data_IF_719090880066
#
_entry.id   IF_719090880066
#
_cell.length_a   1.000
_cell.length_b   1.000
_cell.length_c   1.000
_cell.angle_alpha   90.00
_cell.angle_beta   90.00
_cell.angle_gamma   90.00
#
_symmetry.space_group_name_H-M   'P 1'
#
loop_
_entity.id
_entity.type
_entity.pdbx_description
1 polymer ?
#
# COMPACT_ATOMS: atom_id res chain seq x y z
N UNK A 1 -11.60 -25.73 -0.97
CA UNK A 1 -10.27 -26.63 0.07
C UNK A 1 -10.31 -25.55 1.10
N UNK A 2 -10.83 -26.96 2.54
CA UNK A 2 -10.56 -26.39 3.63
C UNK A 2 -9.46 -25.79 4.07
N UNK A 3 -8.75 -24.52 4.31
CA UNK A 3 -7.37 -24.46 5.28
C UNK A 3 -8.18 -24.27 6.64
N UNK A 4 -7.38 -25.01 7.21
CA UNK A 4 -8.01 -24.54 8.88
C UNK A 4 -6.74 -23.60 9.13
N UNK A 5 -7.21 -22.67 9.90
CA UNK A 5 -6.21 -21.72 10.75
C UNK A 5 -5.39 -22.12 11.41
N UNK A 6 -3.79 -21.96 11.44
CA UNK A 6 -3.23 -22.57 12.83
C UNK A 6 -3.23 -21.63 13.88
N UNK A 7 -3.22 -22.48 15.00
CA UNK A 7 -3.89 -21.93 16.38
C UNK A 7 -3.06 -20.11 16.62
N UNK A 8 -2.40 -19.96 16.37
CA UNK A 8 -1.57 -18.74 16.64
C UNK A 8 -2.59 -17.53 15.72
N UNK A 9 -3.13 -18.22 14.65
CA UNK A 9 -3.89 -17.16 13.80
C UNK A 9 -6.06 -17.10 14.09
N UNK A 10 -5.64 -17.91 14.48
CA UNK A 10 -7.24 -18.17 15.35
C UNK A 10 -7.95 -17.20 15.93
N UNK A 11 -7.40 -17.00 16.99
CA UNK A 11 -7.15 -15.46 18.15
C UNK A 11 -8.04 -14.31 16.98
N UNK A 12 -6.93 -14.04 15.66
CA UNK A 12 -6.80 -12.92 14.90
C UNK A 12 -7.89 -13.18 14.01
N UNK A 13 -8.14 -14.21 13.15
CA UNK A 13 -9.18 -14.42 12.66
C UNK A 13 -10.74 -14.26 13.37
N UNK A 14 -10.85 -14.80 14.17
CA UNK A 14 -12.24 -14.47 15.29
C UNK A 14 -12.66 -13.29 15.42
N UNK A 15 -11.46 -12.17 15.96
CA UNK A 15 -11.31 -10.98 16.48
C UNK A 15 -11.70 -10.21 14.97
N UNK A 16 -11.64 -10.30 14.38
CA UNK A 16 -11.88 -9.62 12.58
C UNK A 16 -13.04 -10.66 12.47
N UNK A 17 -13.44 -11.40 12.53
CA UNK A 17 -14.70 -11.73 12.09
C UNK A 17 -15.70 -11.60 12.79
N UNK A 18 -15.69 -11.33 14.49
CA UNK A 18 -16.00 -10.87 15.41
C UNK A 18 -16.38 -8.81 15.23
N UNK A 19 -15.65 -8.43 14.16
CA UNK A 19 -15.42 -7.04 14.36
C UNK A 19 -16.83 -6.63 13.01
N UNK A 20 -17.72 -7.94 12.66
CA UNK A 20 -18.20 -7.42 11.55
C UNK A 20 -18.13 -7.11 9.97
N UNK A 21 -16.75 -6.76 9.93
CA UNK A 21 -16.44 -6.52 8.93
C UNK A 21 -15.73 -7.20 7.57
N UNK A 22 -16.07 -8.49 7.76
CA UNK A 22 -15.72 -9.98 6.97
C UNK A 22 -17.36 -10.64 7.02
N UNK A 23 -17.78 -11.18 6.10
CA UNK A 23 -18.78 -12.04 5.63
C UNK A 23 -18.05 -13.70 6.02
N UNK A 24 -17.34 -13.46 5.72
CA UNK A 24 -16.72 -15.27 5.67
C UNK A 24 -15.18 -15.21 6.08
N UNK A 25 -15.04 -15.87 6.17
CA UNK A 25 -13.00 -16.47 6.67
C UNK A 25 -12.71 -15.97 5.56
N UNK A 26 -13.48 -16.67 3.91
CA UNK A 26 -12.75 -16.38 2.64
C UNK A 26 -12.29 -15.50 2.46
N UNK A 27 -13.56 -14.40 2.57
CA UNK A 27 -13.47 -12.81 2.70
C UNK A 27 -12.21 -12.03 3.17
N UNK A 28 -11.75 -12.16 4.61
CA UNK A 28 -10.86 -12.35 4.93
C UNK A 28 -10.06 -12.91 4.62
N UNK A 29 -9.36 -14.27 4.39
CA UNK A 29 -7.99 -14.47 3.82
C UNK A 29 -7.35 -13.47 2.40
N UNK A 30 -9.06 -13.48 0.88
CA UNK A 30 -8.66 -12.88 -0.20
C UNK A 30 -8.14 -11.54 0.02
N UNK A 31 -8.67 -10.67 1.11
CA UNK A 31 -8.21 -9.35 1.54
C UNK A 31 -6.68 -9.58 2.49
N UNK A 32 -6.80 -10.05 2.90
CA UNK A 32 -5.10 -10.16 3.84
C UNK A 32 -4.33 -10.84 2.51
N UNK A 33 -4.47 -11.63 1.39
CA UNK A 33 -3.48 -12.03 0.20
C UNK A 33 -3.25 -10.26 -0.55
N UNK A 34 -4.68 -9.86 -0.50
CA UNK A 34 -4.73 -8.55 -1.50
C UNK A 34 -3.70 -7.47 -1.06
N UNK A 35 -3.99 -7.40 0.88
CA UNK A 35 -2.97 -6.29 1.52
C UNK A 35 -1.50 -6.93 1.20
N UNK A 36 -1.00 -8.17 1.59
CA UNK A 36 -0.01 -8.66 1.45
C UNK A 36 0.93 -8.18 0.42
N UNK A 37 0.28 -8.21 -1.00
CA UNK A 37 0.45 -7.90 -2.01
C UNK A 37 0.94 -6.66 -2.19
N UNK A 38 -0.41 -5.45 -1.85
CA UNK A 38 -0.01 -4.30 -2.00
C UNK A 38 0.82 -3.88 -1.32
N UNK A 39 1.05 -4.68 -0.04
CA UNK A 39 2.38 -4.35 0.92
C UNK A 39 3.89 -4.78 0.46
N UNK A 40 3.74 -5.92 -0.92
CA UNK A 40 4.81 -6.23 -1.59
C UNK A 40 5.74 -5.39 -2.46
N UNK A 41 4.49 -4.88 -3.16
CA UNK A 41 4.71 -3.98 -4.47
C UNK A 41 5.11 -2.37 -3.78
N UNK A 42 4.58 -1.89 -2.68
CA UNK A 42 4.87 -0.57 -2.14
C UNK A 42 6.31 -0.54 -1.77
N UNK A 43 6.23 -1.41 -0.83
CA UNK A 43 8.11 -1.95 0.05
C UNK A 43 9.06 -2.05 -1.49
N UNK A 44 8.83 -2.45 -2.65
CA UNK A 44 9.62 -2.83 -3.72
C UNK A 44 9.99 -1.33 -4.61
N UNK A 45 8.56 -0.75 -4.73
CA UNK A 45 8.72 0.83 -5.07
C UNK A 45 9.70 1.82 -3.77
N UNK A 46 9.65 1.73 -3.48
CA UNK A 46 10.86 2.20 -1.71
C UNK A 46 12.28 1.80 -2.01
N UNK A 47 12.20 0.55 -2.33
CA UNK A 47 13.54 0.15 -2.27
C UNK A 47 14.08 0.79 -3.68
N UNK A 48 13.57 0.69 -4.84
CA UNK A 48 14.02 1.09 -6.23
C UNK A 48 14.22 2.95 -6.10
N UNK A 49 13.24 3.83 -5.34
CA UNK A 49 13.84 4.87 -4.92
C UNK A 49 14.49 4.98 -4.47
N UNK A 50 14.80 4.20 -3.07
CA UNK A 50 16.24 4.41 -2.44
C UNK A 50 17.14 4.16 -3.15
N UNK A 51 17.80 2.87 -3.89
CA UNK A 51 17.99 2.85 -4.46
C UNK A 51 19.01 3.74 -5.77
N UNK A 52 18.15 4.25 -6.60
CA UNK A 52 18.02 5.26 -7.01
C UNK A 52 18.61 6.20 -7.06
N UNK A 53 18.26 6.61 -5.59
CA UNK A 53 18.85 8.14 -4.73
C UNK A 53 20.18 7.77 -4.64
N UNK A 54 20.92 6.46 -3.86
CA UNK A 54 21.86 6.28 -3.49
C UNK A 54 22.99 6.02 -4.90
N UNK A 55 22.35 5.60 -6.39
CA UNK A 55 22.79 5.76 -7.47
C UNK A 55 23.60 7.44 -7.62
N UNK A 56 23.09 8.19 -7.36
CA UNK A 56 23.41 9.15 -7.15
C UNK A 56 22.22 9.89 -8.38
N UNK A 57 20.65 9.90 -8.43
CA UNK A 57 19.70 10.20 -9.41
C UNK A 57 19.56 11.92 -8.47
N UNK A 58 19.81 12.64 -9.61
CA UNK A 58 19.10 14.18 -8.73
C UNK A 58 17.76 14.30 -8.00
N UNK A 59 17.33 13.86 -8.76
CA UNK A 59 15.29 13.69 -8.88
C UNK A 59 15.38 15.02 -9.43
N UNK A 60 13.89 15.44 -8.99
CA UNK A 60 13.33 16.29 -9.22
C UNK A 60 13.16 18.15 -8.31
N UNK A 61 13.76 19.14 -9.01
CA UNK A 61 13.69 19.97 -8.02
C UNK A 61 12.53 20.35 -8.33
N UNK A 62 12.49 21.31 -6.74
CA UNK A 62 11.11 21.03 -5.69
C UNK A 62 9.91 22.12 -6.44
N UNK A 63 10.13 23.37 -7.30
CA UNK A 63 9.77 24.20 -7.85
C UNK A 63 9.37 23.14 -9.06
N UNK A 64 10.03 22.27 -10.18
CA UNK A 64 9.10 21.47 -11.08
C UNK A 64 8.31 21.02 -10.67
N UNK A 65 8.22 20.15 -9.67
CA UNK A 65 7.14 18.95 -8.85
C UNK A 65 6.28 19.85 -8.88
N UNK A 66 5.84 21.17 -8.11
CA UNK A 66 5.19 21.58 -8.04
C UNK A 66 4.51 21.67 -8.90
N UNK A 67 5.07 22.77 -9.63
CA UNK A 67 4.36 23.29 -11.14
C UNK A 67 3.78 22.19 -11.94
N UNK A 68 4.48 20.56 -12.05
CA UNK A 68 4.14 19.15 -12.46
C UNK A 68 2.10 19.12 -11.87
N UNK A 69 2.31 19.03 -10.68
CA UNK A 69 1.08 18.84 -9.77
C UNK A 69 0.38 19.83 -9.92
N UNK A 70 0.30 21.12 -9.99
CA UNK A 70 -0.36 22.12 -9.96
C UNK A 70 -1.01 22.43 -11.67
N UNK A 71 -0.34 21.71 -12.78
CA UNK A 71 -0.25 21.45 -14.04
C UNK A 71 -1.72 20.95 -13.81
N UNK A 72 -1.30 19.28 -13.75
CA UNK A 72 -2.42 18.20 -13.26
C UNK A 72 -3.40 18.04 -13.06
N UNK A 73 -3.64 19.06 -11.90
CA UNK A 73 -5.08 19.37 -11.07
C UNK A 73 -5.74 20.64 -11.33
N UNK A 74 -4.53 21.51 -12.43
CA UNK A 74 -5.90 22.39 -12.80
C UNK A 74 -5.41 24.07 -11.89
N UNK A 75 -4.81 23.92 -10.78
CA UNK A 75 -4.72 24.54 -9.81
C UNK A 75 -3.72 25.75 -10.23
N UNK A 76 -4.31 27.59 -10.10
CA UNK A 76 -3.90 28.48 -10.58
C UNK A 76 -2.68 29.30 -9.55
N UNK A 77 -1.59 29.94 -9.84
CA UNK A 77 -0.58 30.54 -9.00
C UNK A 77 -1.37 31.70 -8.44
N UNK A 78 -1.43 31.23 -7.55
CA UNK A 78 -1.35 32.53 -6.60
C UNK A 78 -0.26 34.18 -7.35
N UNK A 79 -1.62 35.17 -7.67
CA UNK A 79 -0.81 36.16 -8.32
C UNK A 79 0.39 36.94 -7.20
#
# INVERSE_FOLDING_TARGET
MTFPFPADLLEFVRDRMASGKYASEEELLRDAFQALAEGEEDLTAVREAVAQWQAGDPGVPLDEAVETVRRKHGILRDA
#
